data_IF_727792377193
#
_entry.id   IF_727792377193
#
_cell.length_a   1.000
_cell.length_b   1.000
_cell.length_c   1.000
_cell.angle_alpha   90.00
_cell.angle_beta   90.00
_cell.angle_gamma   90.00
#
_symmetry.space_group_name_H-M   'P 1'
#
loop_
_entity.id
_entity.type
_entity.pdbx_description
1 polymer ?
#
# COMPACT_ATOMS: atom_id res chain seq x y z
N UNK A 1 9.90 18.38 -1.15
CA UNK A 1 8.66 17.83 -0.64
C UNK A 1 8.71 18.48 0.53
N UNK A 2 9.77 18.16 1.57
CA UNK A 2 10.10 18.82 3.40
C UNK A 2 10.22 20.32 2.35
N UNK A 3 10.84 20.43 1.84
CA UNK A 3 11.43 22.04 0.94
C UNK A 3 9.97 22.53 0.31
N UNK A 4 9.19 22.14 -0.94
CA UNK A 4 8.22 22.65 -0.96
C UNK A 4 7.09 22.58 -0.65
N UNK A 5 6.86 22.14 0.87
CA UNK A 5 5.65 22.35 1.24
C UNK A 5 5.87 22.71 2.62
N UNK A 6 7.08 22.39 3.37
CA UNK A 6 7.13 22.99 4.95
C UNK A 6 8.46 24.02 4.84
N UNK A 7 8.87 24.37 3.85
CA UNK A 7 9.44 25.45 3.61
C UNK A 7 11.16 25.07 4.22
N UNK A 8 11.59 23.49 3.78
CA UNK A 8 12.57 23.22 4.97
C UNK A 8 12.54 23.11 6.61
N UNK A 9 11.41 23.26 6.85
CA UNK A 9 10.98 23.22 8.43
C UNK A 9 10.51 22.21 8.87
N UNK A 10 11.78 20.86 9.14
CA UNK A 10 11.28 19.71 9.50
C UNK A 10 10.89 19.42 10.60
N UNK A 11 10.24 20.63 11.63
CA UNK A 11 9.81 20.20 13.05
C UNK A 11 8.44 20.70 12.40
N UNK A 12 7.80 21.50 11.94
CA UNK A 12 6.64 21.53 11.07
C UNK A 12 5.72 20.14 10.55
N UNK A 13 6.75 20.07 9.98
CA UNK A 13 6.73 18.28 9.34
C UNK A 13 6.70 16.81 10.06
N UNK A 14 7.28 17.34 11.64
CA UNK A 14 7.84 15.65 11.92
C UNK A 14 6.25 16.16 12.84
N UNK A 15 5.88 17.44 13.50
CA UNK A 15 4.85 17.65 14.32
C UNK A 15 3.36 17.18 13.80
N UNK A 16 3.43 17.39 12.34
CA UNK A 16 2.27 16.84 11.82
C UNK A 16 2.52 15.29 12.07
N UNK A 17 1.99 14.26 12.59
CA UNK A 17 1.95 13.09 13.43
C UNK A 17 1.11 12.43 12.30
N UNK A 18 0.45 12.79 11.35
CA UNK A 18 0.38 11.65 10.29
C UNK A 18 1.18 11.79 9.00
N UNK A 19 1.29 10.31 8.76
CA UNK A 19 2.01 9.82 7.50
C UNK A 19 1.22 10.64 6.32
N UNK A 20 1.30 12.11 6.27
CA UNK A 20 0.63 12.58 4.93
C UNK A 20 1.29 12.17 4.02
N UNK A 21 0.40 11.64 3.40
CA UNK A 21 0.78 11.32 2.10
C UNK A 21 0.36 12.74 1.15
N UNK A 22 1.58 13.67 0.86
CA UNK A 22 2.02 14.58 0.07
C UNK A 22 0.62 14.23 -1.39
N UNK A 23 0.45 15.13 -2.46
CA UNK A 23 -0.18 15.26 -3.90
C UNK A 23 0.38 14.42 -4.64
N UNK A 24 1.98 14.73 -4.28
CA UNK A 24 3.33 14.38 -5.79
C UNK A 24 3.34 12.88 -5.16
N UNK A 25 3.16 11.99 -3.75
CA UNK A 25 3.00 10.37 -3.28
C UNK A 25 1.96 10.29 -4.16
N UNK A 26 0.87 10.59 -3.78
CA UNK A 26 -0.89 10.70 -4.23
C UNK A 26 -0.52 10.21 -5.30
N UNK A 27 -0.19 10.64 -6.31
CA UNK A 27 0.11 11.08 -8.04
C UNK A 27 0.93 9.72 -8.02
N UNK A 28 1.92 9.77 -7.75
CA UNK A 28 3.20 8.59 -7.88
C UNK A 28 2.58 7.10 -7.41
N UNK A 29 2.14 7.06 -6.44
CA UNK A 29 1.05 5.63 -6.16
C UNK A 29 0.09 5.71 -6.86
N UNK A 30 -0.28 6.48 -7.16
CA UNK A 30 -1.58 5.66 -8.31
C UNK A 30 -1.28 5.42 -9.91
N UNK A 31 -0.27 5.82 -9.99
CA UNK A 31 0.80 5.71 -11.41
C UNK A 31 1.40 4.09 -11.03
N UNK A 32 2.22 3.80 -10.26
CA UNK A 32 2.60 2.28 -9.57
C UNK A 32 1.85 1.54 -9.34
N UNK A 33 0.33 1.61 -8.73
CA UNK A 33 -0.58 1.06 -8.60
C UNK A 33 -1.45 0.54 -9.85
N UNK A 34 -1.55 1.71 -10.49
CA UNK A 34 -2.54 1.71 -11.54
C UNK A 34 -1.17 1.04 -12.71
N UNK A 35 -0.36 0.36 -12.82
CA UNK A 35 0.52 -0.21 -13.88
C UNK A 35 0.64 -1.91 -12.80
N UNK A 36 -0.13 -2.42 -11.66
CA UNK A 36 -0.33 -3.86 -11.14
C UNK A 36 -1.13 -3.77 -11.71
N UNK A 37 -1.22 -5.42 -12.29
CA UNK A 37 -1.54 -6.62 -12.84
C UNK A 37 -3.21 -6.37 -11.99
N UNK A 38 -4.40 -6.71 -12.50
CA UNK A 38 -5.54 -6.58 -11.70
C UNK A 38 -5.81 -7.79 -10.46
N UNK A 39 -4.46 -8.81 -10.47
CA UNK A 39 -3.94 -9.33 -9.66
C UNK A 39 -3.80 -8.81 -8.39
N UNK A 40 -2.90 -8.12 -9.19
CA UNK A 40 -1.68 -7.72 -7.57
C UNK A 40 -2.75 -6.67 -7.21
N UNK A 41 -3.46 -5.75 -7.57
CA UNK A 41 -4.38 -4.95 -7.34
C UNK A 41 -5.66 -5.31 -6.58
N UNK A 42 -5.74 -6.92 -6.57
CA UNK A 42 -6.84 -7.31 -5.50
C UNK A 42 -6.36 -7.46 -4.94
N UNK A 43 -5.20 -8.80 -4.95
CA UNK A 43 -4.25 -8.52 -3.68
C UNK A 43 -4.07 -7.42 -2.13
N UNK A 44 -4.12 -6.04 -2.77
CA UNK A 44 -3.41 -5.71 -2.35
C UNK A 44 -4.57 -4.78 -1.99
N UNK A 45 -5.88 -4.41 -2.21
CA UNK A 45 -7.30 -3.98 -1.92
C UNK A 45 -7.34 -5.01 -0.73
N UNK A 46 -7.51 -6.36 -0.55
CA UNK A 46 -7.65 -7.30 0.46
C UNK A 46 -7.32 -6.78 1.66
N UNK A 47 -5.73 -7.02 1.48
CA UNK A 47 -4.63 -6.87 2.59
C UNK A 47 -4.75 -5.05 2.83
N UNK A 48 -5.50 -4.35 2.67
CA UNK A 48 -6.24 -3.02 3.06
C UNK A 48 -7.37 -2.85 4.29
N UNK A 49 -7.98 -4.55 3.96
CA UNK A 49 -9.15 -4.29 4.80
C UNK A 49 -8.63 -5.05 6.44
N UNK A 50 -8.04 -5.22 6.71
CA UNK A 50 -7.85 -6.00 7.89
C UNK A 50 -6.07 -4.80 8.14
N UNK A 51 -6.29 -5.15 9.79
CA UNK A 51 -5.03 -4.15 10.42
C UNK A 51 -3.92 -5.37 10.51
N UNK A 52 -4.03 -6.75 10.81
CA UNK A 52 -3.24 -7.34 10.91
C UNK A 52 -2.60 -8.38 9.48
N UNK A 53 -1.51 -8.65 9.60
CA UNK A 53 -0.66 -9.25 7.98
C UNK A 53 -1.45 -10.55 8.09
N UNK A 54 -1.76 -10.88 6.85
CA UNK A 54 -2.51 -12.09 6.45
C UNK A 54 -1.27 -12.80 5.67
N UNK A 55 -1.64 -14.47 6.45
CA UNK A 55 -0.96 -15.53 5.69
C UNK A 55 -1.41 -16.01 4.46
N UNK A 56 -0.46 -16.58 3.43
CA UNK A 56 -1.17 -17.34 2.08
C UNK A 56 -2.40 -17.71 1.87
N UNK A 57 -1.94 -18.96 2.89
CA UNK A 57 -3.92 -19.78 2.88
C UNK A 57 -5.18 -18.49 2.93
N UNK A 58 -4.92 -17.77 4.32
CA UNK A 58 -5.79 -16.77 4.01
C UNK A 58 -6.31 -15.63 3.13
N UNK A 59 -5.25 -15.35 2.20
CA UNK A 59 -4.90 -14.21 1.13
C UNK A 59 -6.00 -15.66 0.13
N UNK A 60 -5.23 -16.61 -0.09
CA UNK A 60 -6.03 -17.36 -1.53
C UNK A 60 -7.29 -18.09 -1.04
N UNK A 61 -7.83 -18.09 0.44
CA UNK A 61 -9.14 -18.53 0.69
C UNK A 61 -10.00 -17.38 0.40
N UNK A 62 -9.52 -15.94 0.64
CA UNK A 62 -10.44 -14.72 0.76
C UNK A 62 -10.79 -14.19 -0.15
N UNK A 63 -9.84 -14.63 -1.41
CA UNK A 63 -9.73 -14.40 -2.85
C UNK A 63 -9.80 -15.29 -3.96
N UNK A 64 -10.28 -16.50 -3.93
CA UNK A 64 -10.44 -18.00 -4.08
C UNK A 64 -9.30 -17.38 -5.73
N UNK A 65 -7.99 -17.96 -5.29
CA UNK A 65 -7.05 -17.63 -6.12
C UNK A 65 -6.02 -19.10 -6.12
N UNK A 66 -5.62 -19.37 -7.79
CA UNK A 66 -4.37 -20.21 -7.44
C UNK A 66 -3.49 -20.05 -6.64
N UNK A 67 -2.78 -21.02 -6.54
CA UNK A 67 -1.22 -20.38 -5.48
C UNK A 67 -0.35 -19.94 -6.67
N UNK A 68 -0.15 -20.15 -8.19
CA UNK A 68 0.39 -19.69 -8.98
C UNK A 68 0.13 -18.09 -9.22
N UNK A 69 -1.59 -17.45 -9.06
CA UNK A 69 -1.79 -16.41 -9.06
C UNK A 69 -1.51 -15.35 -8.03
N UNK A 70 -1.19 -16.41 -6.74
CA UNK A 70 -0.80 -15.43 -5.37
C UNK A 70 0.54 -14.67 -5.52
N UNK A 71 1.19 -16.50 -6.36
CA UNK A 71 2.73 -16.13 -6.32
C UNK A 71 3.04 -15.03 -6.82
N UNK A 72 2.40 -14.89 -8.37
CA UNK A 72 2.71 -13.49 -9.38
C UNK A 72 2.34 -11.73 -8.65
N UNK A 73 0.77 -12.45 -7.99
CA UNK A 73 0.20 -11.19 -7.38
C UNK A 73 1.18 -10.25 -6.22
N UNK A 74 1.89 -11.63 -5.33
CA UNK A 74 3.09 -11.05 -3.74
C UNK A 74 4.05 -10.73 -4.84
N UNK A 75 4.26 -11.10 -5.54
CA UNK A 75 6.00 -10.94 -6.02
C UNK A 75 5.82 -9.58 -6.96
N UNK A 76 4.92 -9.20 -7.62
CA UNK A 76 4.75 -7.99 -8.34
C UNK A 76 4.46 -6.57 -7.17
N UNK A 77 3.77 -7.08 -6.22
CA UNK A 77 3.77 -5.78 -5.11
C UNK A 77 5.03 -5.81 -4.38
N UNK A 78 5.59 -6.77 -3.71
CA UNK A 78 6.92 -6.81 -3.28
C UNK A 78 8.01 -6.64 -4.06
N UNK A 79 8.26 -6.06 -5.01
CA UNK A 79 8.96 -5.60 -6.44
C UNK A 79 8.99 -4.23 -5.99
N UNK A 80 7.87 -4.22 -6.10
CA UNK A 80 7.15 -2.27 -5.79
C UNK A 80 7.34 -1.60 -4.65
N UNK A 81 7.91 -2.33 -3.85
CA UNK A 81 7.79 -2.20 -2.23
C UNK A 81 6.11 -1.79 -1.75
N UNK A 82 5.35 -2.16 -2.22
CA UNK A 82 4.00 -2.18 -1.92
C UNK A 82 3.48 -2.88 -0.60
N UNK A 83 4.41 -4.05 -0.24
CA UNK A 83 4.04 -4.79 0.86
C UNK A 83 5.03 -4.88 1.30
N UNK A 84 5.01 -5.27 2.84
CA UNK A 84 5.76 -5.96 3.55
C UNK A 84 5.57 -7.90 4.19
N UNK A 85 6.65 -8.37 4.36
CA UNK A 85 6.74 -9.80 4.18
C UNK A 85 7.14 -9.91 6.27
N UNK A 86 6.43 -10.24 7.29
CA UNK A 86 6.85 -10.82 8.21
C UNK A 86 6.55 -12.51 8.40
N UNK A 87 7.46 -13.43 8.87
CA UNK A 87 7.15 -14.41 9.20
C UNK A 87 5.96 -15.52 8.35
N UNK A 88 6.21 -15.51 6.71
CA UNK A 88 5.45 -15.66 5.57
C UNK A 88 3.95 -14.98 5.88
N UNK A 89 3.72 -14.11 6.69
CA UNK A 89 2.73 -12.96 6.65
C UNK A 89 2.95 -11.85 6.01
N UNK A 90 1.64 -11.30 5.23
CA UNK A 90 1.90 -10.08 4.65
C UNK A 90 1.18 -8.93 4.60
N UNK A 91 1.83 -7.75 4.47
CA UNK A 91 0.96 -6.63 5.11
C UNK A 91 1.20 -5.53 4.02
N UNK A 92 0.47 -4.64 3.68
CA UNK A 92 0.89 -3.24 3.34
C UNK A 92 1.66 -2.26 3.44
N UNK A 93 2.66 -1.73 2.79
CA UNK A 93 3.48 -1.08 3.19
C UNK A 93 3.03 0.05 4.15
N UNK A 94 3.20 0.75 5.39
CA UNK A 94 2.53 1.96 6.22
C UNK A 94 2.36 3.16 4.87
N UNK A 95 2.96 2.90 4.25
CA UNK A 95 2.87 5.22 2.91
C UNK A 95 1.75 3.94 2.54
N UNK A 96 1.93 2.57 1.59
CA UNK A 96 0.50 2.51 0.64
C UNK A 96 -0.54 2.52 0.96
N UNK A 97 -0.40 1.85 2.54
CA UNK A 97 -1.69 1.76 3.66
C UNK A 97 -3.07 2.62 3.13
N UNK A 98 -1.71 4.08 3.63
CA UNK A 98 -1.89 5.46 3.78
C UNK A 98 -2.76 5.99 2.70
N UNK A 99 -1.86 5.51 1.88
CA UNK A 99 -2.80 6.08 0.39
C UNK A 99 -3.70 4.97 -0.32
N UNK A 100 -4.41 4.01 0.32
CA UNK A 100 -5.05 3.45 0.06
C UNK A 100 -6.44 3.79 0.35
N UNK A 101 -6.30 4.42 1.96
CA UNK A 101 -7.17 4.88 2.59
C UNK A 101 -7.57 6.20 2.07
N UNK A 102 -6.76 6.80 1.50
CA UNK A 102 -7.27 8.33 0.96
C UNK A 102 -7.49 7.79 0.04
N UNK A 103 -7.75 6.56 -1.26
CA UNK A 103 -8.10 6.63 -2.27
C UNK A 103 -9.53 5.79 -1.84
N UNK A 104 -9.89 5.45 -0.93
CA UNK A 104 -11.17 5.07 -0.39
C UNK A 104 -12.07 5.95 0.15
N UNK A 105 -11.58 6.71 0.29
CA UNK A 105 -12.11 7.71 1.36
C UNK A 105 -11.60 9.49 1.17
N UNK A 106 -12.04 9.96 0.33
CA UNK A 106 -11.57 11.76 -0.58
C UNK A 106 -12.06 12.11 0.89
N UNK A 107 -11.49 12.95 1.38
CA UNK A 107 -11.77 13.53 2.24
C UNK A 107 -12.19 14.84 1.55
N UNK A 108 -14.09 15.13 2.00
CA UNK A 108 -14.86 15.91 1.15
C UNK A 108 -14.69 17.46 1.65
#
# INVERSE_FOLDING_TARGET
MIEDVFDSNFNDFLAENSLGITKKMQSHLKQIFGRCSPLAQQIALELSKVAQPLSREELKNNLDLSAGDLINGLQSLQQRYLIQREQNRFQLSSIFKEYIKSYRFPKI
#
